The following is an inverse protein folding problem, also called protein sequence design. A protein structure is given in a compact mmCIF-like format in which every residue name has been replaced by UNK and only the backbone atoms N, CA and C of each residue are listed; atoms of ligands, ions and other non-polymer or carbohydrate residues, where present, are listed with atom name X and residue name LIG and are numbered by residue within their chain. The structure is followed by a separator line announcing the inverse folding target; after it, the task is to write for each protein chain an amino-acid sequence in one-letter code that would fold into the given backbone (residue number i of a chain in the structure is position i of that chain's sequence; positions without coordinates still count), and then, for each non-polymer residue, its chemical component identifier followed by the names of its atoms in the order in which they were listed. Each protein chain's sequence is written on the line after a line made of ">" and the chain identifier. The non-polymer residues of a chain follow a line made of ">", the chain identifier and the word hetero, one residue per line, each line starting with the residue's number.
data_IF_722206150093
#
_entry.id   IF_722206150093
#
_cell.length_a   1.000
_cell.length_b   1.000
_cell.length_c   1.000
_cell.angle_alpha   90.00
_cell.angle_beta   90.00
_cell.angle_gamma   90.00
#
_symmetry.space_group_name_H-M   'P 1'
#
loop_
_entity.id
_entity.type
_entity.pdbx_description
1 polymer ?
#
# COMPACT_ATOMS: atom_id res chain seq x y z
N UNK A 1 -6.39 -18.02 16.97
CA UNK A 1 -6.59 -17.02 16.19
C UNK A 1 -5.56 -16.08 16.80
N UNK A 2 -4.62 -15.06 15.78
CA UNK A 2 -3.80 -13.92 15.69
C UNK A 2 -4.31 -13.00 16.53
N UNK A 3 -3.52 -11.97 17.55
CA UNK A 3 -4.19 -11.05 18.56
C UNK A 3 -3.68 -9.17 16.88
N UNK A 4 -4.66 -8.74 16.38
CA UNK A 4 -4.29 -7.65 15.85
C UNK A 4 -3.65 -6.80 16.91
N UNK A 5 -2.93 -6.01 15.91
CA UNK A 5 -1.92 -5.23 17.07
C UNK A 5 -1.43 -3.55 15.86
N UNK A 6 -2.20 -2.19 16.24
CA UNK A 6 -2.08 -1.31 15.98
C UNK A 6 -1.02 -0.18 16.42
N UNK A 7 0.07 0.18 15.65
CA UNK A 7 0.65 1.21 16.28
C UNK A 7 1.18 2.28 15.36
N UNK A 8 0.89 3.99 16.02
CA UNK A 8 1.17 4.82 14.93
C UNK A 8 2.08 5.87 15.45
N UNK A 9 3.40 6.24 14.84
CA UNK A 9 4.19 7.34 15.80
C UNK A 9 4.01 8.48 14.74
N UNK A 10 4.13 9.52 15.32
CA UNK A 10 3.96 10.52 14.61
C UNK A 10 5.19 11.80 15.03
N UNK A 11 6.25 12.29 14.33
CA UNK A 11 6.79 13.43 14.77
C UNK A 11 6.99 14.57 13.49
N UNK A 12 6.70 15.29 14.13
CA UNK A 12 7.15 16.74 13.72
C UNK A 12 7.91 17.92 13.82
N UNK A 13 8.03 18.52 13.10
CA UNK A 13 9.23 19.76 13.24
C UNK A 13 8.72 20.98 12.55
N UNK A 14 7.98 22.15 13.27
CA UNK A 14 7.86 23.15 12.68
C UNK A 14 8.81 24.23 12.93
N UNK A 15 8.78 24.93 11.93
CA UNK A 15 10.35 26.31 12.64
C UNK A 15 10.06 27.19 11.62
N UNK A 16 10.50 28.56 11.73
CA UNK A 16 10.68 29.76 10.75
C UNK A 16 11.03 30.79 11.54
N UNK A 17 11.51 31.69 10.67
CA UNK A 17 12.59 32.95 10.84
C UNK A 17 11.96 33.90 10.18
N UNK A 18 10.92 34.69 11.07
CA UNK A 18 10.17 36.14 11.06
C UNK A 18 9.25 35.48 10.32
N UNK A 19 8.84 36.83 9.16
CA UNK A 19 7.59 36.96 8.31
C UNK A 19 8.44 36.20 6.91
N UNK A 20 9.51 35.86 6.63
CA UNK A 20 10.24 35.11 5.53
C UNK A 20 10.12 33.56 5.32
N UNK A 21 10.67 32.68 6.27
CA UNK A 21 10.77 31.32 6.43
C UNK A 21 9.42 30.65 7.07
N UNK A 22 8.68 29.93 6.74
CA UNK A 22 8.09 29.04 7.53
C UNK A 22 8.19 27.34 7.18
N UNK A 23 8.62 26.67 7.46
CA UNK A 23 8.41 24.93 7.26
C UNK A 23 7.76 24.17 8.35
N UNK A 24 7.60 23.32 7.71
CA UNK A 24 6.98 22.24 8.49
C UNK A 24 7.87 20.75 8.03
N UNK A 25 8.26 20.03 8.50
CA UNK A 25 8.54 18.50 8.57
C UNK A 25 8.15 17.22 9.42
N UNK A 26 7.33 16.80 8.60
CA UNK A 26 6.57 15.85 9.77
C UNK A 26 6.74 14.21 9.28
N UNK A 27 7.27 13.44 9.77
CA UNK A 27 7.42 11.90 9.76
C UNK A 27 6.39 10.90 10.30
N UNK A 28 5.45 10.14 9.54
CA UNK A 28 4.55 9.62 10.25
C UNK A 28 4.78 8.14 9.93
N UNK A 29 4.50 7.14 10.30
CA UNK A 29 4.70 5.57 10.63
C UNK A 29 3.52 5.00 11.05
N UNK A 30 2.31 3.89 10.37
CA UNK A 30 1.96 3.02 10.92
C UNK A 30 2.24 1.95 10.99
N UNK A 31 2.27 1.11 11.60
CA UNK A 31 2.59 -0.60 11.86
C UNK A 31 1.36 -1.55 11.76
N UNK A 32 0.60 -1.85 11.62
CA UNK A 32 -0.58 -2.83 11.67
C UNK A 32 -0.29 -4.41 11.52
N UNK A 33 0.00 -5.15 12.37
CA UNK A 33 -0.47 -6.48 12.20
C UNK A 33 -2.28 -7.30 12.53
N UNK A 34 -2.66 -7.90 11.59
CA UNK A 34 -3.63 -8.14 11.57
C UNK A 34 -4.49 -9.70 11.69
N UNK A 35 -5.53 -9.72 12.13
CA UNK A 35 -5.89 -10.99 13.25
C UNK A 35 -5.89 -12.49 11.53
N UNK A 36 -5.89 -11.76 11.05
CA UNK A 36 -5.62 -12.68 9.75
C UNK A 36 -3.95 -13.27 9.95
N UNK A 37 -3.94 -15.20 9.16
CA UNK A 37 -2.42 -14.86 9.13
C UNK A 37 -1.57 -14.46 8.02
N UNK A 38 -0.51 -14.04 8.35
CA UNK A 38 0.60 -13.50 7.37
C UNK A 38 -0.05 -12.28 6.73
N UNK A 39 -0.88 -11.60 7.70
CA UNK A 39 -1.42 -10.11 6.64
C UNK A 39 -0.95 -8.99 7.78
N UNK A 40 0.15 -8.18 7.47
CA UNK A 40 0.96 -7.13 7.98
C UNK A 40 0.75 -6.14 6.75
N UNK A 41 0.67 -4.65 7.58
CA UNK A 41 0.57 -3.24 6.70
C UNK A 41 1.80 -2.93 7.72
N UNK A 42 2.29 -1.61 6.71
CA UNK A 42 3.44 -0.76 6.85
C UNK A 42 3.08 -0.24 6.21
N UNK A 43 3.02 1.59 6.68
CA UNK A 43 3.12 2.79 5.88
C UNK A 43 4.29 3.96 6.76
N UNK A 44 5.15 3.71 5.71
CA UNK A 44 6.12 5.38 6.53
C UNK A 44 5.47 6.65 5.11
N UNK A 45 5.83 8.24 5.68
CA UNK A 45 4.70 8.94 5.20
C UNK A 45 5.56 9.83 6.06
N UNK A 46 6.69 10.61 4.47
CA UNK A 46 7.30 11.91 4.90
C UNK A 46 6.58 13.06 4.16
N UNK A 47 6.44 13.93 5.28
CA UNK A 47 5.88 15.02 4.25
C UNK A 47 6.71 16.60 4.68
N UNK A 48 6.92 17.45 3.97
CA UNK A 48 7.96 18.50 4.07
C UNK A 48 6.80 19.16 3.60
N UNK A 49 6.90 20.53 4.15
CA UNK A 49 6.27 21.76 3.39
C UNK A 49 7.44 23.39 3.36
N UNK A 50 7.50 24.41 2.79
CA UNK A 50 8.27 25.09 3.03
C UNK A 50 7.71 26.50 2.24
N UNK A 51 7.42 27.48 3.11
CA UNK A 51 6.96 28.62 2.44
C UNK A 51 8.37 30.01 2.65
N UNK A 52 8.65 30.49 1.51
CA UNK A 52 9.47 31.75 1.73
C UNK A 52 9.43 32.91 1.32
N UNK A 53 9.51 33.90 1.75
CA UNK A 53 9.24 35.37 0.82
C UNK A 53 10.03 35.54 0.56
N UNK A 54 10.57 35.56 -0.52
CA UNK A 54 12.05 36.16 -1.17
C UNK A 54 12.05 37.50 -0.85
N UNK A 55 11.29 37.83 -1.39
CA UNK A 55 11.11 39.47 -1.33
C UNK A 55 9.70 40.30 -1.01
N UNK A 56 9.38 41.38 -1.20
CA UNK A 56 8.15 41.98 -1.01
C UNK A 56 7.13 41.72 -1.82
N UNK A 57 7.57 41.34 -3.19
CA UNK A 57 6.65 41.09 -4.05
C UNK A 57 6.51 39.58 -5.08
N UNK A 58 7.51 38.79 -3.93
CA UNK A 58 7.88 37.51 -4.80
C UNK A 58 7.91 36.54 -3.92
N UNK A 59 6.87 35.51 -3.67
CA UNK A 59 6.68 34.43 -2.68
C UNK A 59 7.49 32.78 -3.49
N UNK A 60 7.91 32.19 -2.61
CA UNK A 60 8.09 30.85 -3.07
C UNK A 60 7.39 30.12 -2.09
N UNK A 61 6.77 28.53 -2.50
CA UNK A 61 5.64 27.58 -2.41
C UNK A 61 6.69 26.22 -2.76
N UNK A 62 7.13 25.98 -1.37
CA UNK A 62 7.18 24.36 -1.82
C UNK A 62 6.57 23.09 -0.71
N UNK A 63 5.96 21.60 -0.99
CA UNK A 63 6.00 20.72 -0.50
C UNK A 63 5.90 19.73 -1.42
N UNK A 64 6.56 18.51 -0.44
CA UNK A 64 6.85 17.20 -0.77
C UNK A 64 6.07 16.80 0.15
N UNK A 65 5.72 15.31 -0.68
CA UNK A 65 5.40 14.14 0.23
C UNK A 65 5.57 12.76 -0.30
N UNK A 66 5.99 12.03 0.65
CA UNK A 66 6.87 10.48 -0.12
C UNK A 66 6.36 9.27 1.10
N UNK A 67 5.48 8.82 0.17
CA UNK A 67 5.05 7.46 0.97
C UNK A 67 5.55 6.10 0.34
N UNK A 68 5.90 5.16 1.40
CA UNK A 68 6.53 3.99 1.08
C UNK A 68 4.97 2.82 1.91
N UNK A 69 4.50 2.15 1.29
CA UNK A 69 3.66 1.41 1.80
C UNK A 69 3.56 -0.23 1.74
N UNK A 70 3.86 -1.49 2.54
CA UNK A 70 4.23 -2.38 2.38
C UNK A 70 3.15 -3.10 2.94
N UNK A 71 2.25 -4.09 1.93
CA UNK A 71 1.29 -4.43 2.51
C UNK A 71 1.46 -5.75 2.23
N UNK A 72 1.72 -6.69 3.35
CA UNK A 72 1.85 -8.65 3.44
C UNK A 72 0.75 -9.06 3.63
N UNK A 73 0.33 -10.45 3.00
CA UNK A 73 -0.64 -11.36 2.92
C UNK A 73 -1.50 -11.12 1.78
N UNK A 74 -2.35 -12.23 1.65
CA UNK A 74 -3.07 -12.34 0.39
C UNK A 74 -4.20 -11.54 0.19
N UNK A 75 -4.73 -10.59 1.47
CA UNK A 75 -5.50 -9.18 1.46
C UNK A 75 -6.68 -9.86 2.18
N UNK A 76 -7.27 -8.96 2.50
CA UNK A 76 -8.65 -8.95 3.03
C UNK A 76 -9.84 -8.67 2.37
N UNK A 77 -9.48 -9.25 0.59
CA UNK A 77 -10.35 -9.41 0.02
C UNK A 77 -11.59 -10.10 0.15
N UNK A 78 -12.59 -10.05 0.13
CA UNK A 78 -14.14 -10.84 0.67
C UNK A 78 -13.56 -12.54 -0.06
N UNK A 79 -12.92 -12.85 -1.13
CA UNK A 79 -12.61 -14.14 -1.78
C UNK A 79 -12.27 -15.32 -0.25
N UNK A 80 -11.26 -14.41 0.66
CA UNK A 80 -11.05 -15.68 1.79
C UNK A 80 -11.75 -15.97 2.34
N UNK A 81 -12.26 -14.42 3.04
CA UNK A 81 -13.05 -14.42 4.44
C UNK A 81 -14.38 -15.07 3.24
N UNK A 82 -15.00 -15.25 2.58
CA UNK A 82 -15.70 -16.06 2.21
C UNK A 82 -15.80 -17.38 2.01
N UNK A 83 -14.70 -17.90 1.44
CA UNK A 83 -14.18 -19.32 1.26
C UNK A 83 -13.85 -19.80 3.54
N UNK A 84 -13.47 -19.23 4.43
CA UNK A 84 -13.19 -19.06 5.55
C UNK A 84 -14.77 -20.09 6.11
N UNK A 85 -15.70 -18.40 5.91
CA UNK A 85 -16.87 -18.89 6.24
C UNK A 85 -17.49 -20.42 5.50
N UNK A 86 -17.42 -20.14 4.17
CA UNK A 86 -18.49 -21.41 3.11
C UNK A 86 -17.58 -22.55 3.71
N UNK A 87 -16.21 -22.75 4.74
CA UNK A 87 -15.13 -24.20 4.59
C UNK A 87 -16.05 -25.26 5.96
N UNK A 88 -16.73 -25.87 5.16
CA UNK A 88 -17.19 -27.24 6.45
C UNK A 88 -16.11 -27.44 7.38
N UNK A 89 -16.61 -27.17 8.73
CA UNK A 89 -15.71 -27.49 9.55
C UNK A 89 -15.81 -28.92 10.35
N UNK A 90 -16.46 -30.10 9.75
CA UNK A 90 -16.45 -31.45 9.36
C UNK A 90 -15.87 -31.52 8.52
N UNK A 91 -15.46 -31.03 7.87
CA UNK A 91 -14.90 -32.10 6.23
C UNK A 91 -13.29 -31.83 6.98
N UNK A 92 -12.85 -30.73 7.59
CA UNK A 92 -11.48 -30.68 7.90
C UNK A 92 -11.22 -31.03 8.79
N UNK A 93 -11.54 -31.71 10.11
CA UNK A 93 -11.94 -32.71 11.13
C UNK A 93 -11.81 -33.90 10.56
N UNK A 94 -12.59 -34.85 9.30
CA UNK A 94 -11.92 -35.72 8.70
C UNK A 94 -11.21 -36.01 8.03
N UNK A 95 -10.64 -34.69 6.96
CA UNK A 95 -9.47 -34.93 6.39
C UNK A 95 -8.28 -34.91 6.80
N UNK A 96 -8.39 -34.29 8.30
CA UNK A 96 -6.73 -34.37 9.33
C UNK A 96 -6.77 -35.63 10.11
N UNK A 97 -7.98 -36.16 10.45
CA UNK A 97 -8.17 -37.24 11.08
C UNK A 97 -7.98 -38.68 10.33
N UNK A 98 -8.24 -38.38 8.91
CA UNK A 98 -8.11 -39.91 7.88
C UNK A 98 -6.63 -39.20 7.49
N UNK A 99 -5.59 -38.75 7.51
CA UNK A 99 -4.27 -38.19 7.13
C UNK A 99 -3.58 -38.48 8.03
N UNK A 100 -3.85 -38.13 9.62
CA UNK A 100 -2.95 -38.58 11.05
C UNK A 100 -2.98 -40.04 11.28
N UNK A 101 -4.29 -40.32 10.81
CA UNK A 101 -4.35 -42.16 11.40
C UNK A 101 -3.91 -43.19 10.23
N UNK A 102 -3.80 -42.49 8.78
CA UNK A 102 -2.78 -43.18 7.62
C UNK A 102 -1.26 -43.31 7.47
N UNK A 103 -1.12 -41.86 8.30
CA UNK A 103 0.25 -41.85 8.09
C UNK A 103 0.81 -41.42 6.78
N UNK A 104 -0.51 -41.14 5.81
CA UNK A 104 -0.40 -40.66 4.28
C UNK A 104 -1.06 -39.29 4.07
N UNK A 105 0.19 -38.92 2.77
CA UNK A 105 -0.39 -38.10 2.16
C UNK A 105 -1.69 -37.35 1.26
N UNK A 106 -2.42 -36.78 2.19
CA UNK A 106 -4.31 -36.67 2.18
C UNK A 106 -4.34 -36.14 0.58
N UNK A 107 -4.87 -37.19 0.12
CA UNK A 107 -5.02 -36.84 -1.78
C UNK A 107 -6.73 -36.24 -1.95
N UNK A 108 -6.17 -34.81 -1.80
CA UNK A 108 -7.12 -33.96 -2.01
C UNK A 108 -7.79 -33.56 -3.57
N UNK A 109 -7.71 -34.56 -4.44
CA UNK A 109 -7.86 -35.12 -6.03
C UNK A 109 -9.69 -35.75 -5.61
N UNK A 110 -9.83 -36.69 -5.38
CA UNK A 110 -10.67 -37.58 -4.86
C UNK A 110 -11.96 -36.85 -4.70
N UNK A 111 -12.06 -35.96 -3.71
CA UNK A 111 -13.44 -35.57 -3.27
C UNK A 111 -14.06 -34.09 -3.93
N UNK A 112 -14.49 -34.40 -4.89
CA UNK A 112 -15.66 -32.95 -5.10
C UNK A 112 -16.22 -31.94 -4.61
N UNK A 113 -16.45 -32.55 -3.40
CA UNK A 113 -16.64 -31.25 -2.17
C UNK A 113 -15.36 -30.80 -1.73
N UNK A 114 -14.49 -31.29 -1.80
CA UNK A 114 -13.17 -30.34 -0.82
C UNK A 114 -12.75 -30.06 -1.96
N UNK A 115 -12.66 -30.15 -3.76
CA UNK A 115 -11.98 -29.47 -4.52
C UNK A 115 -12.72 -28.37 -5.24
N UNK A 116 -13.60 -27.75 -4.63
CA UNK A 116 -14.73 -26.75 -4.89
C UNK A 116 -14.33 -25.68 -3.76
N UNK A 117 -13.76 -25.58 -2.82
CA UNK A 117 -13.70 -25.22 -1.81
C UNK A 117 -12.25 -25.88 -0.98
N UNK A 118 -10.94 -24.39 -1.52
CA UNK A 118 -9.53 -24.67 -0.51
C UNK A 118 -9.92 -24.37 0.81
N UNK A 119 -8.76 -25.00 1.42
CA UNK A 119 -9.17 -25.29 2.55
C UNK A 119 -8.53 -23.49 2.97
N UNK A 120 -8.72 -22.70 3.48
CA UNK A 120 -8.61 -21.24 3.72
C UNK A 120 -7.35 -21.25 4.79
N UNK A 121 -7.08 -22.11 5.34
CA UNK A 121 -6.09 -22.06 6.46
C UNK A 121 -4.48 -22.51 5.91
N UNK A 122 -5.16 -23.72 4.94
CA UNK A 122 -3.44 -23.75 4.30
C UNK A 122 -3.40 -23.11 2.42
N UNK A 123 -4.02 -22.74 2.27
CA UNK A 123 -4.23 -21.11 1.47
C UNK A 123 -3.77 -20.25 1.74
N UNK A 124 -3.88 -19.66 2.81
CA UNK A 124 -3.25 -18.39 3.66
C UNK A 124 -1.77 -18.94 3.98
N UNK A 125 -1.20 -19.92 4.59
CA UNK A 125 0.41 -20.18 4.53
C UNK A 125 0.52 -20.78 3.93
N UNK A 126 0.22 -21.37 2.30
CA UNK A 126 1.10 -21.70 1.45
C UNK A 126 0.74 -20.72 0.05
N UNK A 127 -0.30 -19.32 0.53
CA UNK A 127 0.11 -17.97 -0.84
C UNK A 127 1.05 -16.78 -0.19
N UNK A 128 1.57 -16.55 -0.75
CA UNK A 128 2.16 -15.21 -0.20
C UNK A 128 1.94 -14.24 -1.24
N UNK A 129 1.45 -13.04 -0.70
CA UNK A 129 1.41 -12.04 -1.39
C UNK A 129 1.90 -10.98 -0.89
N UNK A 130 3.01 -10.43 -1.47
CA UNK A 130 4.10 -8.94 -0.81
C UNK A 130 3.57 -7.66 -1.87
N UNK A 131 2.69 -6.78 -1.60
CA UNK A 131 2.69 -5.32 -2.06
C UNK A 131 3.23 -4.53 -1.59
N UNK A 132 4.29 -3.88 -2.32
CA UNK A 132 5.07 -2.61 -1.83
C UNK A 132 4.63 -1.25 -2.78
N UNK A 133 4.36 -0.11 -2.13
CA UNK A 133 3.92 0.49 -2.87
C UNK A 133 4.60 1.92 -2.64
N UNK A 134 5.24 2.69 -3.64
CA UNK A 134 6.33 4.34 -3.41
C UNK A 134 5.30 5.50 -4.14
N UNK A 135 5.50 6.09 -3.65
CA UNK A 135 3.96 7.72 -4.19
C UNK A 135 5.10 8.73 -3.47
N UNK A 136 5.85 9.48 -4.75
CA UNK A 136 5.99 10.68 -4.36
C UNK A 136 5.20 11.76 -5.10
N UNK A 137 4.89 12.61 -4.61
CA UNK A 137 4.32 14.33 -4.97
C UNK A 137 5.19 15.55 -4.19
N UNK A 138 5.26 16.58 -5.66
CA UNK A 138 6.09 17.52 -5.61
C UNK A 138 5.55 18.38 -5.77
N UNK A 139 5.27 19.43 -4.83
CA UNK A 139 4.32 21.03 -5.61
C UNK A 139 5.39 22.02 -5.28
N UNK A 140 5.78 23.06 -6.43
CA UNK A 140 6.40 24.26 -5.86
C UNK A 140 6.00 25.75 -6.59
N UNK A 141 5.90 26.46 -6.02
CA UNK A 141 4.62 27.33 -6.71
C UNK A 141 5.89 29.08 -6.69
N UNK A 142 5.71 29.91 -7.60
CA UNK A 142 6.06 31.21 -7.31
C UNK A 142 5.25 32.10 -7.70
N UNK A 143 4.88 32.96 -6.72
CA UNK A 143 4.00 34.26 -6.73
C UNK A 143 4.51 35.50 -6.62
N UNK A 144 4.27 36.25 -7.99
CA UNK A 144 5.04 37.41 -7.85
C UNK A 144 3.83 38.59 -8.38
N UNK A 145 4.28 39.35 -7.78
CA UNK A 145 3.45 41.01 -7.67
C UNK A 145 4.15 41.83 -8.44
N UNK A 146 3.84 41.44 -9.73
CA UNK A 146 4.55 42.23 -11.04
C UNK A 146 4.44 43.97 -10.59
N UNK A 147 3.73 44.37 -10.97
CA UNK A 147 3.61 45.66 -10.07
C UNK A 147 1.97 45.90 -9.45
N UNK A 148 1.68 46.59 -8.29
CA UNK A 148 0.64 47.08 -7.52
C UNK A 148 -0.91 46.58 -8.54
N UNK A 149 -1.76 45.40 -7.82
CA UNK A 149 -2.86 44.76 -8.19
C UNK A 149 -2.36 43.58 -9.81
N UNK A 150 -1.45 43.60 -10.22
CA UNK A 150 -1.10 42.65 -11.26
C UNK A 150 -0.22 41.55 -10.52
N UNK A 151 -0.82 40.45 -10.52
CA UNK A 151 -0.13 39.56 -9.82
C UNK A 151 0.20 37.85 -10.66
N UNK A 152 0.96 36.99 -11.02
CA UNK A 152 1.78 36.36 -11.76
C UNK A 152 2.26 35.13 -10.81
N UNK A 153 1.00 33.94 -11.37
CA UNK A 153 1.66 32.79 -10.47
C UNK A 153 1.73 31.63 -11.27
N UNK A 154 3.36 30.65 -11.02
CA UNK A 154 3.38 29.74 -11.68
C UNK A 154 3.52 28.63 -10.61
N UNK A 155 3.06 27.78 -11.40
CA UNK A 155 2.44 26.29 -9.99
C UNK A 155 2.74 24.98 -10.76
N UNK A 156 4.44 24.32 -10.35
CA UNK A 156 3.97 23.07 -10.90
C UNK A 156 3.63 21.85 -10.03
N UNK A 157 3.54 21.10 -10.60
CA UNK A 157 3.78 19.63 -9.60
C UNK A 157 4.43 18.02 -9.87
N UNK A 158 4.65 17.38 -9.99
CA UNK A 158 5.33 16.56 -10.47
C UNK A 158 4.91 15.13 -9.16
N UNK A 159 3.96 14.24 -9.80
CA UNK A 159 3.99 12.44 -8.88
C UNK A 159 4.23 11.68 -9.96
N UNK A 160 4.63 10.83 -8.95
CA UNK A 160 5.22 9.48 -8.98
C UNK A 160 4.92 8.42 -8.61
N UNK A 161 4.15 6.70 -8.93
CA UNK A 161 3.95 5.96 -8.45
C UNK A 161 4.53 4.45 -8.99
N UNK A 162 4.97 3.73 -7.79
CA UNK A 162 5.70 2.94 -8.57
C UNK A 162 4.98 1.69 -7.18
N UNK A 163 4.53 0.55 -8.14
CA UNK A 163 3.80 -0.07 -7.42
C UNK A 163 4.61 -1.60 -7.63
N UNK A 164 4.84 -2.75 -7.20
CA UNK A 164 4.79 -3.79 -7.28
C UNK A 164 4.47 -4.79 -6.51
N UNK A 165 3.98 -6.55 -7.32
CA UNK A 165 2.77 -6.94 -5.99
C UNK A 165 3.45 -8.48 -6.79
N UNK A 166 4.50 -8.87 -5.47
CA UNK A 166 5.01 -10.87 -5.58
C UNK A 166 3.61 -11.47 -5.07
N UNK A 167 3.12 -12.30 -5.88
CA UNK A 167 2.30 -13.57 -5.61
C UNK A 167 3.17 -14.37 -5.72
N UNK A 168 3.24 -15.50 -4.82
CA UNK A 168 4.00 -16.99 -5.04
C UNK A 168 2.85 -17.78 -4.20
N UNK A 169 2.46 -19.07 -5.16
CA UNK A 169 1.53 -19.89 -4.66
C UNK A 169 2.13 -21.33 -4.57
N UNK A 170 2.59 -22.09 -3.04
CA UNK A 170 2.96 -23.16 -3.31
C UNK A 170 2.21 -24.37 -4.01
N UNK A 171 2.92 -25.71 -4.01
CA UNK A 171 2.05 -26.89 -4.24
C UNK A 171 1.14 -26.63 -3.48
N UNK A 172 0.09 -27.83 -4.30
CA UNK A 172 -1.18 -28.00 -3.80
C UNK A 172 -2.46 -26.52 -3.60
N UNK A 173 -1.95 -25.51 -3.91
CA UNK A 173 -2.62 -24.57 -4.19
C UNK A 173 -3.66 -24.34 -5.45
N UNK A 174 -4.66 -23.48 -5.31
CA UNK A 174 -5.65 -23.54 -6.69
C UNK A 174 -4.62 -23.20 -7.80
N UNK A 175 -4.05 -22.20 -7.47
CA UNK A 175 -3.23 -21.32 -8.62
C UNK A 175 -2.01 -22.40 -9.62
N UNK A 176 -1.49 -23.66 -8.27
CA UNK A 176 -0.80 -24.61 -8.73
C UNK A 176 -1.19 -25.78 -9.27
N UNK A 177 -2.57 -25.96 -9.07
CA UNK A 177 -3.41 -27.35 -9.75
C UNK A 177 -3.48 -26.52 -11.38
N UNK A 178 -3.90 -25.52 -11.41
CA UNK A 178 -3.95 -25.03 -12.86
C UNK A 178 -2.52 -25.16 -13.62
N UNK A 179 -0.96 -25.32 -12.80
CA UNK A 179 -0.09 -25.07 -13.17
C UNK A 179 0.45 -26.49 -13.27
N UNK A 180 -0.42 -27.85 -13.58
CA UNK A 180 -0.15 -29.16 -13.26
C UNK A 180 0.87 -29.28 -11.94
N UNK A 181 0.24 -28.66 -11.03
CA UNK A 181 0.61 -28.95 -9.43
C UNK A 181 1.61 -28.27 -8.92
N UNK A 182 2.92 -27.58 -9.70
CA UNK A 182 4.23 -26.96 -9.70
C UNK A 182 3.40 -25.67 -9.13
N UNK A 183 4.47 -24.70 -8.03
CA UNK A 183 4.29 -23.77 -7.77
C UNK A 183 4.54 -22.66 -8.85
N UNK A 184 3.73 -21.47 -8.22
CA UNK A 184 3.84 -20.35 -9.32
C UNK A 184 4.00 -19.27 -8.59
N UNK A 185 5.17 -18.14 -9.30
CA UNK A 185 5.30 -17.09 -8.91
C UNK A 185 4.94 -15.93 -9.94
N UNK A 186 4.43 -15.13 -9.67
CA UNK A 186 3.90 -13.70 -10.46
C UNK A 186 4.49 -12.51 -9.64
N UNK A 187 5.37 -11.86 -10.47
CA UNK A 187 5.31 -10.26 -10.15
C UNK A 187 4.59 -9.45 -11.17
N UNK A 188 4.33 -8.28 -10.70
CA UNK A 188 3.21 -7.02 -11.31
C UNK A 188 3.69 -6.03 -11.15
N UNK A 189 4.66 -4.74 -11.85
CA UNK A 189 5.11 -3.89 -11.63
C UNK A 189 4.25 -3.14 -12.36
N UNK A 190 3.99 -1.97 -11.71
CA UNK A 190 3.10 -0.73 -12.49
C UNK A 190 3.62 0.91 -11.87
N UNK A 191 4.28 1.11 -12.83
CA UNK A 191 4.35 2.99 -13.00
C UNK A 191 3.54 3.70 -13.61
N UNK A 192 3.88 4.80 -12.89
CA UNK A 192 2.97 6.00 -13.07
C UNK A 192 4.16 7.21 -13.19
N UNK A 193 3.62 8.18 -13.81
CA UNK A 193 4.42 9.82 -13.70
C UNK A 193 3.29 10.33 -14.04
N UNK A 194 2.88 11.76 -13.45
CA UNK A 194 2.09 12.34 -14.06
C UNK A 194 2.63 14.05 -13.14
N UNK A 195 2.76 15.14 -14.31
CA UNK A 195 2.92 16.29 -13.62
C UNK A 195 2.20 17.44 -14.62
N UNK A 196 2.43 18.50 -14.40
CA UNK A 196 1.30 19.90 -14.17
C UNK A 196 2.04 20.99 -13.31
N UNK A 197 1.63 22.28 -14.96
CA UNK A 197 2.21 23.51 -15.20
C UNK A 197 1.35 24.19 -15.25
N UNK A 198 1.29 25.21 -14.42
CA UNK A 198 -0.22 26.55 -14.49
C UNK A 198 0.90 27.24 -14.22
N UNK A 199 0.03 28.51 -15.09
CA UNK A 199 0.10 29.33 -15.12
C UNK A 199 -1.01 30.49 -15.11
N UNK A 200 -0.95 31.83 -14.10
CA UNK A 200 -1.87 32.36 -13.66
C UNK A 200 -1.61 33.61 -13.68
N UNK A 201 -2.63 34.74 -14.31
CA UNK A 201 -1.99 35.73 -14.39
C UNK A 201 -3.40 36.59 -14.09
N UNK A 202 -3.26 37.77 -12.71
CA UNK A 202 -4.50 38.11 -12.26
C UNK A 202 -4.40 39.45 -11.93
N UNK A 203 -5.07 40.50 -12.34
CA UNK A 203 -5.45 41.78 -12.39
C UNK A 203 -6.23 41.91 -11.54
N UNK A 204 -6.09 43.09 -9.81
CA UNK A 204 -7.09 43.90 -9.41
C UNK A 204 -7.01 45.12 -9.92
N UNK A 205 -8.37 45.16 -10.02
CA UNK A 205 -8.82 47.25 -10.48
C UNK A 205 -8.66 47.66 -8.58
#
# INVERSE_FOLDING_TARGET
>A
GNTGFKQSYNVGITGGTDATLRYNLSYTRDDEKYIMLNSNYVRDNLSVKMDKKLSNKLKFEFSSRLTRMVIDGAGTNGGKLRDAVLFSPINSLASIEAGDALGGEIDYSDDALLSSLNDPVYNTVNEYKKQNQFSMTYNAGFNWEIVKGLTYQLKGSYAYTYNYTDNVWLKKTGESSSNAGQPVAKRTDEKGARWNLQNILSYRF
#
